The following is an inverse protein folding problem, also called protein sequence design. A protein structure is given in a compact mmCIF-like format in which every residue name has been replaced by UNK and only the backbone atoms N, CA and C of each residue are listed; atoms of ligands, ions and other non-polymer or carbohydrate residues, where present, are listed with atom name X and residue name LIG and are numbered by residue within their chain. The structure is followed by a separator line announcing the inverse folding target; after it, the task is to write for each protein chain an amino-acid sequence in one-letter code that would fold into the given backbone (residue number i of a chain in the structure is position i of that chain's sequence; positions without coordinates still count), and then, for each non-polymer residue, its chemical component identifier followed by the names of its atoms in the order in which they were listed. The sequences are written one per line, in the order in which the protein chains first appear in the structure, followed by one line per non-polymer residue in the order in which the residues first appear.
data_IF_793882671570
#
_entry.id   IF_793882671570
#
_cell.length_a   1.000
_cell.length_b   1.000
_cell.length_c   1.000
_cell.angle_alpha   90.00
_cell.angle_beta   90.00
_cell.angle_gamma   90.00
#
_symmetry.space_group_name_H-M   'P 1'
#
loop_
_entity.id
_entity.type
_entity.pdbx_description
1 polymer ?
#
# COMPACT_ATOMS: atom_id res chain seq x y z
N UNK A 1 8.68 -4.52 47.64
CA UNK A 1 8.84 -5.41 47.08
C UNK A 1 8.46 -4.95 45.44
N UNK A 2 8.88 -5.59 44.36
CA UNK A 2 8.51 -5.23 42.73
C UNK A 2 7.41 -5.58 42.39
N UNK A 3 6.55 -4.73 41.74
CA UNK A 3 5.21 -5.19 41.37
C UNK A 3 5.06 -6.17 40.11
N UNK A 4 4.72 -7.21 40.21
CA UNK A 4 4.79 -8.09 39.27
C UNK A 4 3.81 -7.52 37.88
N UNK A 5 4.39 -7.16 37.08
CA UNK A 5 3.44 -6.60 35.80
C UNK A 5 3.51 -7.69 35.00
N UNK A 6 1.63 -7.85 34.96
CA UNK A 6 1.03 -8.64 34.36
C UNK A 6 0.56 -8.12 33.39
N UNK A 7 1.46 -9.08 32.38
CA UNK A 7 1.21 -9.14 30.86
C UNK A 7 -0.41 -9.14 30.25
N UNK A 8 -1.25 -9.04 29.72
CA UNK A 8 -2.46 -9.79 29.66
C UNK A 8 -2.63 -10.46 28.49
N UNK A 9 -2.24 -11.86 28.85
CA UNK A 9 -2.65 -12.79 27.71
C UNK A 9 -4.19 -12.94 27.12
N UNK A 10 -4.36 -12.41 25.87
CA UNK A 10 -5.68 -12.81 25.01
C UNK A 10 -5.70 -14.50 25.59
N UNK A 11 -6.32 -14.95 25.59
CA UNK A 11 -6.26 -16.50 25.29
C UNK A 11 -7.63 -16.56 24.44
N UNK A 12 -7.21 -17.09 23.44
CA UNK A 12 -7.65 -17.50 22.07
C UNK A 12 -9.26 -18.49 22.80
N UNK A 13 -10.18 -18.17 22.73
CA UNK A 13 -11.13 -19.37 22.78
C UNK A 13 -11.09 -20.12 21.70
N UNK A 14 -10.90 -21.55 22.04
CA UNK A 14 -10.84 -22.87 21.05
C UNK A 14 -12.28 -23.04 20.79
N UNK A 15 -13.53 -22.67 21.17
CA UNK A 15 -14.87 -22.57 21.55
C UNK A 15 -15.59 -22.36 20.02
N UNK A 16 -14.46 -22.25 18.87
CA UNK A 16 -15.11 -21.96 17.67
C UNK A 16 -15.67 -20.29 17.27
N UNK A 17 -15.78 -19.65 18.21
CA UNK A 17 -16.79 -18.40 18.13
C UNK A 17 -15.77 -17.28 18.29
N UNK A 18 -14.95 -17.34 17.13
CA UNK A 18 -14.19 -15.96 16.17
C UNK A 18 -14.76 -14.42 16.89
N UNK A 19 -14.04 -14.14 17.71
CA UNK A 19 -13.91 -12.80 17.66
C UNK A 19 -14.04 -12.15 16.52
N UNK A 20 -15.23 -11.41 15.79
CA UNK A 20 -14.68 -10.57 14.47
C UNK A 20 -13.96 -9.44 14.77
N UNK A 21 -12.40 -9.15 13.89
CA UNK A 21 -12.31 -8.00 14.58
C UNK A 21 -12.59 -6.81 13.34
N UNK A 22 -13.27 -5.69 13.78
CA UNK A 22 -14.21 -4.75 13.01
C UNK A 22 -12.83 -3.73 13.01
N UNK A 23 -12.35 -4.23 11.51
CA UNK A 23 -11.40 -2.46 11.28
C UNK A 23 -12.18 -1.42 11.36
N UNK A 24 -11.35 -0.48 12.31
CA UNK A 24 -12.21 0.81 12.61
C UNK A 24 -11.44 1.82 11.39
N UNK A 25 -11.94 2.85 10.60
CA UNK A 25 -11.70 3.58 9.64
C UNK A 25 -10.92 4.20 10.02
N UNK A 26 -9.75 4.93 9.34
CA UNK A 26 -8.71 5.70 9.76
C UNK A 26 -9.43 6.68 8.68
N UNK A 27 -9.07 8.10 10.08
CA UNK A 27 -9.32 9.54 9.15
C UNK A 27 -7.98 10.15 9.69
N UNK A 28 -7.42 10.98 8.81
CA UNK A 28 -6.24 12.07 9.72
C UNK A 28 -5.19 12.05 8.41
N UNK A 29 -4.61 13.27 8.28
CA UNK A 29 -3.40 13.92 7.78
C UNK A 29 -2.99 12.58 6.98
N UNK A 30 -2.08 12.09 7.85
CA UNK A 30 -1.39 10.77 7.20
C UNK A 30 -2.19 9.35 6.42
N UNK A 31 -3.10 9.45 6.80
CA UNK A 31 -3.99 8.72 5.81
C UNK A 31 -4.20 9.78 4.60
N UNK A 32 -4.61 10.65 4.37
CA UNK A 32 -4.95 11.22 3.15
C UNK A 32 -3.53 11.18 2.61
N UNK A 33 -2.60 11.78 2.86
CA UNK A 33 -0.97 11.19 2.27
C UNK A 33 -1.14 9.81 1.27
N UNK A 34 -1.19 8.98 2.47
CA UNK A 34 -1.54 7.36 1.94
C UNK A 34 -1.91 7.28 0.51
N UNK A 35 -3.28 7.80 0.49
CA UNK A 35 -4.75 7.34 -0.17
C UNK A 35 -3.72 8.14 -1.59
N UNK A 36 -3.43 9.43 -1.56
CA UNK A 36 -3.32 10.56 -2.66
C UNK A 36 -1.86 10.01 -3.02
N UNK A 37 -0.82 9.69 -2.91
CA UNK A 37 0.55 9.25 -3.23
C UNK A 37 -0.27 7.90 -3.41
N UNK A 38 -0.39 6.57 -3.42
CA UNK A 38 -1.20 5.64 -3.75
C UNK A 38 -1.57 5.81 -5.32
N UNK A 39 -2.91 6.59 -5.62
CA UNK A 39 -3.66 6.79 -6.78
C UNK A 39 -2.43 8.00 -7.56
N UNK A 40 -1.69 8.34 -6.90
CA UNK A 40 -0.95 9.74 -8.12
C UNK A 40 -0.14 8.50 -8.39
N UNK A 41 0.78 7.19 -7.61
CA UNK A 41 1.52 6.72 -8.39
C UNK A 41 0.62 5.53 -8.81
N UNK A 42 -0.21 5.23 -8.92
CA UNK A 42 -1.53 4.97 -10.03
C UNK A 42 -1.48 5.21 -11.33
N UNK A 43 -1.63 6.78 -11.07
CA UNK A 43 -1.93 7.64 -12.49
C UNK A 43 -0.87 7.89 -13.10
N UNK A 44 0.28 7.96 -12.42
CA UNK A 44 1.51 8.28 -13.28
C UNK A 44 1.57 6.64 -13.95
N UNK A 45 1.45 5.79 -13.27
CA UNK A 45 2.33 4.67 -14.05
C UNK A 45 1.10 3.85 -15.22
N UNK A 46 0.06 4.43 -15.29
CA UNK A 46 -1.32 4.78 -16.47
C UNK A 46 -1.08 5.84 -17.22
N UNK A 47 -0.32 6.59 -17.07
CA UNK A 47 -0.25 7.90 -18.00
C UNK A 47 1.21 8.10 -18.62
N UNK A 48 1.86 7.08 -17.91
CA UNK A 48 3.34 7.23 -18.48
C UNK A 48 3.68 6.79 -19.99
N UNK A 49 3.08 5.78 -20.18
CA UNK A 49 3.08 4.97 -21.75
C UNK A 49 2.50 5.91 -22.87
N UNK A 50 1.78 7.31 -22.54
CA UNK A 50 0.74 7.96 -23.26
C UNK A 50 1.72 9.28 -23.25
N UNK A 51 2.72 9.58 -22.45
CA UNK A 51 3.44 10.77 -22.28
C UNK A 51 4.22 10.61 -23.54
N UNK A 52 4.29 11.68 -24.60
CA UNK A 52 5.38 12.32 -25.71
C UNK A 52 5.70 13.82 -25.77
N UNK A 53 6.76 13.46 -25.44
CA UNK A 53 8.15 14.25 -25.86
C UNK A 53 8.44 14.71 -26.71
N UNK A 54 8.45 16.20 -27.90
CA UNK A 54 8.53 16.41 -28.91
C UNK A 54 8.73 15.61 -30.01
N UNK A 55 7.03 14.83 -30.01
CA UNK A 55 6.67 13.55 -30.81
C UNK A 55 7.08 12.28 -30.32
N UNK A 56 8.15 11.90 -29.89
CA UNK A 56 8.53 10.36 -29.08
C UNK A 56 8.40 10.13 -28.26
N UNK A 57 7.74 9.22 -27.61
CA UNK A 57 7.72 8.34 -25.99
C UNK A 57 8.32 8.70 -25.27
N UNK A 58 8.00 9.06 -24.18
CA UNK A 58 8.88 9.81 -22.93
C UNK A 58 9.66 8.65 -22.26
N UNK A 59 9.03 7.47 -22.73
CA UNK A 59 9.69 6.24 -22.04
C UNK A 59 10.29 5.82 -23.11
N UNK A 60 12.03 5.83 -23.12
CA UNK A 60 12.63 5.03 -24.32
C UNK A 60 12.73 3.41 -23.56
N UNK A 61 11.95 2.54 -24.58
CA UNK A 61 11.89 1.48 -24.37
C UNK A 61 12.90 0.95 -25.75
N UNK A 62 14.09 0.54 -25.48
CA UNK A 62 15.14 0.34 -26.66
C UNK A 62 15.03 -1.49 -25.99
N UNK A 63 13.83 -1.43 -26.90
CA UNK A 63 13.33 -3.29 -26.97
C UNK A 63 13.89 -3.91 -28.88
N UNK A 64 14.32 -2.79 -29.42
CA UNK A 64 14.42 -3.12 -31.02
C UNK A 64 16.39 -3.66 -30.96
N UNK A 65 16.90 -3.47 -30.05
CA UNK A 65 18.36 -3.66 -29.79
C UNK A 65 18.67 -5.11 -29.43
N UNK A 66 17.49 -5.88 -29.33
CA UNK A 66 18.03 -7.11 -28.45
C UNK A 66 18.09 -7.85 -29.57
N UNK A 67 19.23 -8.50 -30.09
CA UNK A 67 19.67 -9.58 -31.01
C UNK A 67 19.75 -10.18 -30.65
N UNK A 68 18.81 -11.53 -30.87
CA UNK A 68 18.81 -13.23 -30.51
C UNK A 68 19.93 -13.61 -31.20
#
# INVERSE_FOLDING_TARGET
APQSNKIPVQQVDLDGTKHRVHPRFVTGFYQNIRVITMYALLAAFLLLPWLRYNGRQAIWLDVPSQHY
#
